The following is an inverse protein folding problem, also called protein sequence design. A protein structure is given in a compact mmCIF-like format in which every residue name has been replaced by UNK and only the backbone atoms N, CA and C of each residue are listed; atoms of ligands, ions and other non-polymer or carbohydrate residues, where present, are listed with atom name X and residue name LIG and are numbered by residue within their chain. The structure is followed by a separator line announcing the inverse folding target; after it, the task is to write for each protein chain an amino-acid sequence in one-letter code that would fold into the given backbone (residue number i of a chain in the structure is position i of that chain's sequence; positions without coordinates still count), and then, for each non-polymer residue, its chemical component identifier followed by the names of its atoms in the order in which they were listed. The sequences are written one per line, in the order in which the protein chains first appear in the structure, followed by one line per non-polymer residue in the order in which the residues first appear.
data_IF_641524055897
#
_entry.id   IF_641524055897
#
_cell.length_a   1.000
_cell.length_b   1.000
_cell.length_c   1.000
_cell.angle_alpha   90.00
_cell.angle_beta   90.00
_cell.angle_gamma   90.00
#
_symmetry.space_group_name_H-M   'P 1'
#
loop_
_entity.id
_entity.type
_entity.pdbx_description
1 polymer ?
#
# COMPACT_ATOMS: atom_id res chain seq x y z
N UNK A 1 -4.75 -8.29 58.22
CA UNK A 1 -3.95 -7.12 57.94
C UNK A 1 -3.95 -7.07 56.10
N UNK A 2 -5.23 -6.52 55.90
CA UNK A 2 -5.11 -6.37 54.28
C UNK A 2 -4.30 -5.32 53.69
N UNK A 3 -3.34 -5.67 53.42
CA UNK A 3 -2.67 -4.75 52.68
C UNK A 3 -3.61 -4.00 50.89
N UNK A 4 -4.27 -3.28 50.99
CA UNK A 4 -4.78 -2.58 49.97
C UNK A 4 -3.55 -2.64 49.09
N UNK A 5 -3.75 -2.61 48.21
CA UNK A 5 -2.46 -2.36 47.03
C UNK A 5 -3.25 -1.56 46.09
N UNK A 6 -2.70 -0.08 46.44
CA UNK A 6 -3.08 1.29 45.87
C UNK A 6 -2.69 0.92 44.13
N UNK A 7 -3.32 0.30 43.39
CA UNK A 7 -3.11 0.78 41.98
C UNK A 7 -2.94 2.16 41.84
N UNK A 8 -1.87 3.34 42.01
CA UNK A 8 -1.65 4.38 41.71
C UNK A 8 -2.23 4.36 39.97
N UNK A 9 -3.64 4.63 39.62
CA UNK A 9 -3.57 5.24 38.11
C UNK A 9 -3.33 6.21 37.98
N UNK A 10 -2.70 6.61 36.68
CA UNK A 10 -2.55 8.02 36.37
C UNK A 10 -3.84 8.22 36.07
N UNK A 11 -3.78 9.44 37.07
CA UNK A 11 -5.16 10.68 36.46
C UNK A 11 -5.42 11.35 34.88
N UNK A 12 -4.28 11.09 34.03
CA UNK A 12 -4.32 11.61 32.64
C UNK A 12 -3.62 10.64 31.75
N UNK A 13 -3.65 10.48 30.79
CA UNK A 13 -2.83 9.68 30.02
C UNK A 13 -2.90 10.29 28.68
N UNK A 14 -2.49 9.75 27.50
CA UNK A 14 -2.44 9.79 26.07
C UNK A 14 -1.75 8.28 25.47
N UNK A 15 -3.20 7.71 24.69
CA UNK A 15 -2.86 7.03 23.86
C UNK A 15 -2.78 7.20 22.31
N UNK A 16 -1.99 6.40 21.61
CA UNK A 16 -1.48 6.71 20.35
C UNK A 16 -2.27 5.06 19.61
N UNK A 17 -3.40 5.49 18.51
CA UNK A 17 -4.11 4.22 18.47
C UNK A 17 -4.07 4.52 16.49
N UNK A 18 -3.79 3.48 15.56
CA UNK A 18 -4.37 3.56 14.61
C UNK A 18 -5.12 4.27 13.88
N UNK A 19 -5.11 5.40 12.75
CA UNK A 19 -6.25 5.44 12.29
C UNK A 19 -6.95 4.47 11.41
N UNK A 20 -7.79 3.54 11.63
CA UNK A 20 -7.91 2.04 11.06
C UNK A 20 -9.69 2.61 11.38
N UNK A 21 -10.62 2.99 10.33
CA UNK A 21 -11.93 2.86 10.36
C UNK A 21 -12.96 1.70 11.01
N UNK A 22 -12.40 1.08 10.27
CA UNK A 22 -12.95 -0.24 10.55
C UNK A 22 -12.54 -0.88 12.13
N UNK A 23 -12.15 -0.39 13.11
CA UNK A 23 -12.10 -0.53 14.05
C UNK A 23 -12.32 0.55 15.08
N UNK A 24 -13.27 1.17 14.55
CA UNK A 24 -14.05 2.70 15.62
C UNK A 24 -15.01 1.76 16.32
N UNK A 25 -15.59 0.60 16.47
CA UNK A 25 -16.33 0.11 17.54
C UNK A 25 -15.64 -0.24 18.65
N UNK A 26 -14.27 -0.98 18.02
CA UNK A 26 -12.89 -1.32 19.52
C UNK A 26 -12.79 -0.32 20.27
N UNK A 27 -12.24 1.03 19.29
CA UNK A 27 -11.87 1.72 20.00
C UNK A 27 -13.00 2.69 20.90
N UNK A 28 -14.03 2.65 20.58
CA UNK A 28 -15.52 2.87 21.47
C UNK A 28 -15.07 2.11 22.88
N UNK A 29 -15.12 0.38 22.59
CA UNK A 29 -15.01 -0.31 23.74
C UNK A 29 -13.82 -0.16 24.79
N UNK A 30 -12.94 0.48 24.12
CA UNK A 30 -11.55 0.66 25.18
C UNK A 30 -12.18 2.21 25.46
N UNK A 31 -11.92 2.63 25.38
CA UNK A 31 -12.72 3.95 25.72
C UNK A 31 -13.71 4.35 26.83
N UNK A 32 -14.69 3.76 26.73
CA UNK A 32 -15.90 3.08 27.42
C UNK A 32 -15.26 2.77 29.04
N UNK A 33 -14.70 1.16 28.15
CA UNK A 33 -13.29 0.35 29.29
C UNK A 33 -12.79 1.49 30.27
N UNK A 34 -11.79 2.13 29.88
CA UNK A 34 -11.38 3.21 30.74
C UNK A 34 -11.99 4.14 31.41
N UNK A 35 -13.09 4.65 30.91
CA UNK A 35 -13.65 5.31 31.33
C UNK A 35 -14.70 4.74 33.28
N UNK A 36 -15.06 2.94 32.80
CA UNK A 36 -15.44 2.18 33.78
C UNK A 36 -14.60 2.21 34.99
N UNK A 37 -12.83 2.30 34.44
CA UNK A 37 -11.92 1.95 35.50
C UNK A 37 -11.89 3.14 36.58
N UNK A 38 -12.36 4.45 35.70
CA UNK A 38 -12.93 5.67 36.47
C UNK A 38 -14.23 5.79 37.77
N UNK A 39 -14.82 4.39 37.59
CA UNK A 39 -15.95 4.47 37.87
C UNK A 39 -17.02 5.60 37.60
N UNK A 40 -16.61 5.54 35.80
CA UNK A 40 -17.85 6.68 35.35
C UNK A 40 -18.44 6.17 34.05
N UNK A 41 -19.31 5.44 34.49
CA UNK A 41 -20.32 5.05 32.90
C UNK A 41 -20.60 5.99 32.14
N UNK A 42 -20.42 6.34 30.61
CA UNK A 42 -20.90 7.59 29.77
C UNK A 42 -22.35 7.07 29.71
N UNK A 43 -23.31 8.04 29.64
CA UNK A 43 -24.35 7.92 28.85
C UNK A 43 -24.68 7.58 27.43
N UNK A 44 -25.76 7.20 27.57
CA UNK A 44 -26.16 6.44 26.10
C UNK A 44 -25.79 7.75 24.65
N UNK A 45 -26.37 9.18 25.42
CA UNK A 45 -26.05 10.19 24.57
C UNK A 45 -25.04 10.27 24.24
N UNK A 46 -24.08 10.31 25.75
CA UNK A 46 -22.12 10.82 25.41
C UNK A 46 -21.15 9.34 24.35
N UNK A 47 -22.19 8.31 24.54
CA UNK A 47 -21.19 7.04 23.87
C UNK A 47 -21.47 7.45 22.07
N UNK A 48 -22.95 7.67 22.31
CA UNK A 48 -23.51 7.83 20.84
C UNK A 48 -22.79 9.29 19.73
N UNK A 49 -22.37 10.36 20.54
CA UNK A 49 -21.54 11.30 20.47
C UNK A 49 -19.80 10.91 20.44
N UNK A 50 -19.49 10.33 21.08
CA UNK A 50 -18.14 9.42 21.04
C UNK A 50 -17.95 8.65 20.17
N UNK A 51 -19.23 7.84 19.57
CA UNK A 51 -19.01 7.05 18.08
C UNK A 51 -18.44 8.10 17.05
N UNK A 52 -19.70 8.68 17.29
CA UNK A 52 -19.82 9.77 15.52
C UNK A 52 -17.93 10.55 15.47
N UNK A 53 -17.95 10.92 16.97
CA UNK A 53 -16.95 11.43 16.56
C UNK A 53 -15.27 11.18 16.06
N UNK A 54 -15.33 9.78 16.70
CA UNK A 54 -14.67 8.51 16.59
C UNK A 54 -14.78 8.40 15.38
N UNK A 55 -15.82 7.93 14.56
CA UNK A 55 -15.81 7.38 13.22
C UNK A 55 -15.61 8.76 12.26
N UNK A 56 -15.64 9.99 12.76
CA UNK A 56 -15.55 10.99 11.65
C UNK A 56 -13.79 11.11 11.82
N UNK A 57 -13.09 11.25 13.26
CA UNK A 57 -12.40 11.53 13.00
C UNK A 57 -11.01 10.46 12.41
N UNK A 58 -11.73 9.22 12.83
CA UNK A 58 -10.97 7.78 12.17
C UNK A 58 -10.60 8.08 10.61
N UNK A 59 -11.66 8.35 10.01
CA UNK A 59 -12.25 8.83 8.51
C UNK A 59 -11.34 9.39 7.61
N UNK A 60 -11.48 10.84 8.46
CA UNK A 60 -10.49 11.57 7.84
C UNK A 60 -9.41 11.72 7.98
N UNK A 61 -8.78 11.06 9.31
CA UNK A 61 -7.44 10.27 9.87
C UNK A 61 -6.64 9.71 8.35
N UNK A 62 -7.40 8.60 8.27
CA UNK A 62 -7.37 7.29 7.16
C UNK A 62 -7.37 7.82 6.10
N UNK A 63 -8.45 8.76 5.50
CA UNK A 63 -7.78 9.71 3.93
C UNK A 63 -7.04 10.57 3.67
N UNK A 64 -6.97 11.34 4.90
CA UNK A 64 -5.20 11.40 4.83
C UNK A 64 -4.33 11.02 4.48
N UNK A 65 -3.89 9.88 5.66
CA UNK A 65 -3.20 8.52 4.96
C UNK A 65 -3.54 7.56 5.99
N UNK A 66 -3.27 6.24 5.87
CA UNK A 66 -3.62 5.16 6.04
C UNK A 66 -2.58 5.12 7.34
N UNK A 67 -1.37 5.48 7.12
CA UNK A 67 -0.31 5.60 8.50
C UNK A 67 -0.71 6.86 9.44
N UNK A 68 -1.94 7.56 9.66
CA UNK A 68 -1.97 7.97 10.69
C UNK A 68 -2.30 8.02 11.65
N UNK A 69 -2.29 8.00 12.95
CA UNK A 69 -2.75 7.63 13.99
C UNK A 69 -3.63 9.23 15.17
N UNK A 70 -4.76 8.20 15.60
CA UNK A 70 -5.79 8.94 16.86
C UNK A 70 -4.67 9.29 18.11
N UNK A 71 -4.64 10.25 18.51
CA UNK A 71 -4.21 11.09 19.87
C UNK A 71 -5.03 11.31 20.36
N UNK A 72 -5.47 10.33 21.01
CA UNK A 72 -6.31 9.70 22.62
C UNK A 72 -6.04 10.51 23.82
N UNK A 73 -5.76 11.63 24.47
CA UNK A 73 -5.95 12.40 25.62
C UNK A 73 -7.24 12.39 26.53
N UNK A 74 -6.47 11.85 27.52
CA UNK A 74 -7.81 11.98 28.77
C UNK A 74 -7.14 12.98 29.74
N UNK A 75 -7.92 13.07 30.64
CA UNK A 75 -7.62 14.13 32.30
C UNK A 75 -8.58 13.87 32.94
N UNK A 76 -8.68 13.93 34.53
CA UNK A 76 -10.06 14.68 35.56
C UNK A 76 -10.04 16.09 35.32
N UNK A 77 -11.36 16.20 35.17
CA UNK A 77 -12.10 17.55 35.31
C UNK A 77 -12.97 17.42 36.60
N UNK A 78 -13.98 18.76 36.55
CA UNK A 78 -14.47 18.79 37.62
C UNK A 78 -15.50 18.16 37.22
N UNK A 79 -16.87 16.93 37.81
CA UNK A 79 -17.84 16.53 37.40
C UNK A 79 -18.44 17.42 36.74
N UNK A 80 -18.54 19.06 36.36
CA UNK A 80 -19.77 19.61 36.11
C UNK A 80 -19.10 19.61 34.19
N UNK A 81 -17.75 19.09 34.26
CA UNK A 81 -17.02 20.00 33.02
C UNK A 81 -16.48 19.07 31.85
N UNK A 82 -16.72 17.51 32.11
CA UNK A 82 -16.45 16.41 31.77
C UNK A 82 -17.35 15.54 31.12
N UNK A 83 -17.19 14.42 30.26
CA UNK A 83 -17.75 13.26 30.16
C UNK A 83 -18.27 12.15 30.73
N UNK A 84 -19.36 11.42 31.69
CA UNK A 84 -19.19 10.47 32.12
C UNK A 84 -19.21 11.22 33.70
N UNK A 85 -19.27 12.03 33.77
CA UNK A 85 -19.24 13.24 35.08
C UNK A 85 -17.97 13.86 35.65
N UNK A 86 -17.16 13.80 34.62
CA UNK A 86 -15.39 14.53 34.94
C UNK A 86 -14.22 14.10 34.70
N UNK A 87 -14.71 13.51 33.07
CA UNK A 87 -13.30 12.84 32.73
C UNK A 87 -13.18 13.74 31.31
N UNK A 88 -12.29 14.72 30.66
CA UNK A 88 -11.95 15.53 29.86
C UNK A 88 -11.43 14.13 28.76
N UNK A 89 -11.95 14.22 27.32
CA UNK A 89 -11.38 13.65 26.59
C UNK A 89 -11.16 14.33 25.22
N UNK A 90 -9.90 14.23 24.59
CA UNK A 90 -9.44 15.02 23.82
C UNK A 90 -9.08 13.96 22.20
N UNK A 91 -9.51 14.10 21.36
CA UNK A 91 -9.09 13.07 20.11
C UNK A 91 -8.44 14.23 19.00
N UNK A 92 -7.32 14.10 18.78
CA UNK A 92 -6.61 14.76 17.81
C UNK A 92 -5.76 13.70 16.64
N UNK A 93 -5.72 14.03 15.34
CA UNK A 93 -4.61 13.35 14.25
C UNK A 93 -3.56 13.77 14.73
N UNK A 94 -2.75 12.91 14.93
CA UNK A 94 -1.18 12.92 15.06
C UNK A 94 0.05 11.87 13.70
N UNK A 95 1.03 12.29 13.50
CA UNK A 95 1.75 11.72 12.11
C UNK A 95 2.18 10.16 13.37
N UNK A 96 2.39 9.07 13.04
CA UNK A 96 3.06 8.14 13.54
C UNK A 96 4.25 8.12 14.68
N UNK A 97 4.72 7.72 15.73
CA UNK A 97 5.57 7.41 16.63
C UNK A 97 6.94 7.50 15.80
N UNK A 98 7.94 8.31 16.52
CA UNK A 98 9.34 8.34 15.76
C UNK A 98 9.93 7.27 15.29
N UNK A 99 9.65 6.16 16.39
CA UNK A 99 10.21 4.83 15.90
C UNK A 99 9.63 3.74 15.39
N UNK A 100 8.19 4.48 15.09
CA UNK A 100 7.69 4.31 13.68
C UNK A 100 8.50 5.10 12.07
N UNK A 101 8.22 6.03 11.67
CA UNK A 101 8.57 7.06 10.70
C UNK A 101 10.55 6.20 10.84
N UNK A 102 11.27 5.86 11.03
CA UNK A 102 12.67 5.85 11.17
C UNK A 102 12.69 4.14 10.36
N UNK A 103 11.43 3.36 10.65
CA UNK A 103 11.38 2.44 9.85
C UNK A 103 10.19 2.51 8.09
N UNK A 104 10.03 3.59 8.76
CA UNK A 104 9.48 4.18 6.79
C UNK A 104 10.15 4.47 6.33
N UNK A 105 11.04 5.40 6.68
CA UNK A 105 12.47 5.58 5.65
C UNK A 105 13.45 4.90 5.26
N UNK A 106 13.64 3.92 6.12
CA UNK A 106 13.92 2.44 5.43
C UNK A 106 14.00 1.66 4.24
N UNK A 107 12.27 1.81 4.28
CA UNK A 107 11.75 1.18 3.73
C UNK A 107 11.56 1.99 1.55
N UNK A 108 13.19 2.45 1.95
CA UNK A 108 13.81 2.73 0.15
C UNK A 108 13.93 1.36 -0.60
N UNK A 109 12.69 0.97 -1.10
CA UNK A 109 12.76 -0.14 -2.34
C UNK A 109 12.94 -1.71 -1.45
N UNK A 110 11.97 -2.51 -1.05
CA UNK A 110 11.83 -3.56 -0.48
C UNK A 110 12.33 -4.76 -1.61
N UNK A 111 11.57 -4.42 -3.04
CA UNK A 111 12.98 -4.68 -3.97
C UNK A 111 14.15 -4.54 -4.05
N UNK A 112 14.63 -3.85 -3.67
CA UNK A 112 16.62 -3.67 -3.48
C UNK A 112 16.52 -3.06 -5.05
N UNK A 113 17.97 -3.36 -5.14
CA UNK A 113 19.17 -2.35 -6.91
C UNK A 113 18.54 -3.06 -7.88
N UNK A 114 17.99 -4.34 -7.84
CA UNK A 114 18.19 -4.93 -9.11
C UNK A 114 16.92 -5.27 -9.57
N UNK A 115 16.95 -5.21 -11.18
CA UNK A 115 15.40 -5.00 -11.74
C UNK A 115 14.99 -6.29 -11.60
N UNK A 116 13.55 -6.16 -12.03
CA UNK A 116 12.82 -7.26 -11.56
C UNK A 116 13.09 -8.46 -12.45
N UNK A 117 13.43 -9.66 -12.46
CA UNK A 117 14.00 -10.92 -12.89
C UNK A 117 12.35 -11.34 -14.35
N UNK A 118 11.07 -11.28 -13.84
CA UNK A 118 10.03 -10.74 -14.40
C UNK A 118 10.37 -9.95 -15.50
N UNK A 119 10.08 -8.98 -14.96
CA UNK A 119 9.97 -7.95 -16.10
C UNK A 119 11.36 -7.84 -17.14
N UNK A 120 12.75 -8.51 -17.05
CA UNK A 120 13.42 -8.36 -17.62
C UNK A 120 13.41 -9.34 -18.49
N UNK A 121 12.65 -10.37 -18.38
CA UNK A 121 12.88 -11.95 -19.12
C UNK A 121 11.53 -11.63 -19.79
N UNK A 122 10.42 -11.12 -19.09
CA UNK A 122 9.03 -10.71 -20.02
C UNK A 122 9.38 -9.58 -21.39
N UNK A 123 10.41 -8.74 -21.29
CA UNK A 123 10.80 -7.73 -22.17
C UNK A 123 11.51 -8.11 -23.10
N UNK A 124 12.69 -9.66 -22.75
CA UNK A 124 13.49 -9.98 -23.95
C UNK A 124 11.94 -11.16 -24.66
N UNK A 125 10.91 -11.81 -23.95
CA UNK A 125 10.04 -12.68 -24.64
C UNK A 125 9.48 -11.55 -26.09
N UNK A 126 9.73 -10.46 -26.07
CA UNK A 126 8.43 -9.67 -26.53
C UNK A 126 9.41 -9.18 -27.98
N UNK A 127 10.35 -9.48 -28.66
CA UNK A 127 11.33 -9.42 -29.28
C UNK A 127 12.46 -8.10 -29.33
N UNK A 128 12.80 -7.94 -30.72
CA UNK A 128 14.26 -7.05 -30.70
C UNK A 128 13.79 -5.99 -29.51
N UNK A 129 15.19 -5.97 -28.89
CA UNK A 129 14.70 -4.37 -27.55
C UNK A 129 14.21 -3.14 -27.90
N UNK A 130 14.87 -3.03 -29.33
CA UNK A 130 14.59 -1.49 -30.17
C UNK A 130 12.80 -1.29 -30.65
N UNK A 131 12.02 -2.51 -30.44
CA UNK A 131 11.27 -2.57 -30.91
C UNK A 131 10.34 -2.95 -30.00
N UNK A 132 10.61 -3.09 -28.66
CA UNK A 132 9.54 -3.53 -27.66
C UNK A 132 9.55 -2.05 -26.76
N UNK A 133 9.11 -1.03 -27.16
CA UNK A 133 8.16 0.19 -26.28
C UNK A 133 8.00 -0.92 -24.75
N UNK A 134 8.40 0.42 -24.24
CA UNK A 134 8.00 0.25 -22.54
C UNK A 134 7.58 1.21 -21.73
N UNK A 135 6.41 1.11 -21.15
CA UNK A 135 5.87 2.36 -20.02
C UNK A 135 6.45 1.83 -18.84
N UNK A 136 6.80 2.37 -17.95
CA UNK A 136 7.36 1.63 -16.52
C UNK A 136 6.46 2.86 -15.73
N UNK A 137 5.26 2.73 -15.23
CA UNK A 137 4.67 2.91 -14.56
C UNK A 137 4.86 3.05 -13.07
N UNK A 138 4.90 4.25 -11.73
CA UNK A 138 6.14 4.12 -10.63
C UNK A 138 7.46 3.66 -10.88
N UNK A 139 7.71 4.35 -11.90
CA UNK A 139 9.20 4.15 -12.58
C UNK A 139 10.53 4.08 -11.12
N UNK A 140 10.15 5.27 -10.11
CA UNK A 140 10.88 5.43 -9.37
C UNK A 140 12.43 6.09 -9.24
N UNK A 141 13.13 5.46 -8.78
CA UNK A 141 14.21 5.75 -9.32
C UNK A 141 15.12 5.09 -10.87
N UNK A 142 14.30 4.10 -10.96
CA UNK A 142 14.52 3.24 -12.99
C UNK A 142 15.03 2.14 -12.57
N UNK A 143 14.61 1.50 -11.06
CA UNK A 143 15.35 0.11 -11.64
C UNK A 143 14.69 -1.16 -12.29
N UNK A 144 13.82 -0.75 -13.16
CA UNK A 144 13.59 -1.30 -13.90
C UNK A 144 13.68 -0.74 -15.32
N UNK A 145 13.48 0.79 -15.55
CA UNK A 145 13.79 1.35 -16.51
C UNK A 145 14.83 1.59 -17.38
N UNK A 146 15.87 1.86 -16.28
CA UNK A 146 17.48 2.16 -16.59
C UNK A 146 18.60 0.87 -17.16
N UNK A 147 18.26 -0.76 -16.79
CA UNK A 147 18.55 -1.57 -16.92
C UNK A 147 17.47 -2.12 -18.72
N UNK A 148 16.52 -1.81 -18.76
CA UNK A 148 16.03 -1.98 -20.12
C UNK A 148 16.14 -1.02 -21.33
N UNK A 149 16.54 0.49 -20.67
CA UNK A 149 16.95 1.20 -21.49
C UNK A 149 18.35 1.14 -22.02
N UNK A 150 19.32 0.61 -21.08
CA UNK A 150 20.24 0.02 -21.38
C UNK A 150 20.22 -1.20 -22.15
N UNK A 151 19.83 -2.00 -22.74
CA UNK A 151 19.31 -3.34 -23.68
C UNK A 151 18.61 -2.85 -24.81
N UNK A 152 18.32 -0.88 -24.86
CA UNK A 152 18.06 -0.56 -26.22
C UNK A 152 16.79 -0.10 -26.25
N UNK A 153 15.50 -0.95 -25.20
CA UNK A 153 14.31 -0.66 -25.38
C UNK A 153 14.08 0.75 -25.21
N UNK A 154 13.42 1.64 -26.21
CA UNK A 154 12.58 2.62 -25.98
C UNK A 154 11.78 2.50 -24.38
N UNK A 155 12.12 3.64 -23.41
CA UNK A 155 11.52 3.37 -22.71
C UNK A 155 10.71 4.55 -21.81
N UNK A 156 9.23 4.72 -21.47
CA UNK A 156 8.92 5.99 -21.05
C UNK A 156 8.29 5.63 -19.65
N UNK A 157 8.82 6.62 -18.95
CA UNK A 157 8.53 6.16 -17.56
C UNK A 157 7.93 7.41 -16.45
N UNK A 158 6.93 7.09 -15.45
CA UNK A 158 6.05 7.74 -14.70
C UNK A 158 6.31 7.99 -13.43
N UNK A 159 6.78 9.29 -12.84
CA UNK A 159 7.67 9.10 -11.85
C UNK A 159 6.27 10.10 -10.60
N UNK A 160 6.15 9.78 -9.47
CA UNK A 160 5.16 10.55 -8.65
C UNK A 160 5.71 11.73 -7.79
N UNK A 161 6.97 11.16 -7.57
CA UNK A 161 7.99 11.49 -6.80
C UNK A 161 9.05 12.90 -7.45
N UNK A 162 9.26 13.60 -6.92
CA UNK A 162 9.90 14.95 -7.97
C UNK A 162 11.63 14.59 -7.46
N UNK A 163 11.59 13.75 -6.55
CA UNK A 163 13.41 13.84 -6.08
C UNK A 163 13.71 12.83 -6.51
N UNK A 164 12.93 11.20 -6.61
CA UNK A 164 12.61 10.09 -7.32
C UNK A 164 13.11 11.00 -9.00
N UNK A 165 12.22 11.71 -9.34
CA UNK A 165 12.38 11.85 -11.08
C UNK A 165 13.59 12.95 -11.11
N UNK A 166 14.13 13.28 -10.41
CA UNK A 166 15.42 14.19 -11.02
C UNK A 166 16.15 13.58 -10.72
N UNK A 167 16.83 12.26 -9.81
CA UNK A 167 17.73 11.63 -9.38
C UNK A 167 17.27 10.37 -11.15
N UNK A 168 16.29 9.87 -11.56
CA UNK A 168 16.48 9.12 -12.38
C UNK A 168 16.76 9.79 -13.23
N UNK A 169 16.14 10.99 -13.59
CA UNK A 169 16.78 12.46 -15.06
C UNK A 169 18.72 11.98 -15.13
N UNK A 170 19.08 12.67 -13.93
CA UNK A 170 20.60 12.71 -13.78
C UNK A 170 21.10 11.41 -14.01
N UNK A 171 20.63 9.96 -13.94
CA UNK A 171 21.44 9.00 -14.04
C UNK A 171 21.16 8.78 -15.28
N UNK A 172 19.77 8.84 -16.08
CA UNK A 172 19.70 8.95 -17.61
C UNK A 172 20.78 9.50 -18.35
N UNK A 173 20.67 11.05 -17.96
CA UNK A 173 21.19 11.58 -18.72
C UNK A 173 22.94 11.54 -18.69
N UNK A 174 23.75 10.84 -17.25
CA UNK A 174 25.26 10.57 -16.98
C UNK A 174 25.58 9.44 -17.69
N UNK A 175 24.55 8.40 -17.88
CA UNK A 175 24.60 7.41 -19.04
C UNK A 175 24.76 7.28 -20.28
N UNK A 176 23.79 8.35 -20.83
CA UNK A 176 23.09 8.68 -22.04
C UNK A 176 22.15 7.62 -22.29
N UNK A 177 21.13 7.15 -21.84
CA UNK A 177 20.22 6.26 -21.92
C UNK A 177 19.05 7.17 -22.54
N UNK A 178 18.15 6.13 -23.29
CA UNK A 178 16.75 6.75 -23.54
C UNK A 178 15.77 6.27 -22.38
N UNK A 179 16.16 7.26 -22.09
CA UNK A 179 14.63 6.66 -21.02
C UNK A 179 13.48 8.64 -21.16
N UNK A 180 12.21 8.55 -21.35
CA UNK A 180 11.64 9.40 -21.02
C UNK A 180 10.80 10.12 -20.11
N UNK A 181 10.90 10.74 -19.50
CA UNK A 181 10.26 10.94 -18.02
C UNK A 181 8.69 11.67 -18.35
N UNK A 182 7.42 11.17 -18.35
CA UNK A 182 6.44 11.30 -17.94
C UNK A 182 5.66 11.92 -17.04
N UNK A 183 5.23 13.51 -16.68
CA UNK A 183 4.50 13.47 -16.05
C UNK A 183 3.07 12.88 -15.18
N UNK A 184 3.13 12.55 -13.93
CA UNK A 184 1.94 11.58 -13.23
C UNK A 184 0.68 11.84 -13.82
N UNK A 185 0.16 13.16 -14.10
CA UNK A 185 -0.76 13.67 -14.54
C UNK A 185 -1.32 12.78 -16.09
N UNK A 186 -0.40 12.75 -17.20
CA UNK A 186 -0.49 12.03 -18.38
C UNK A 186 -1.20 10.69 -18.06
N UNK A 187 -1.44 10.37 -17.23
CA UNK A 187 -2.12 8.92 -16.67
C UNK A 187 -3.58 9.16 -16.59
N UNK A 188 -4.09 10.57 -16.33
CA UNK A 188 -5.06 10.90 -16.76
C UNK A 188 -5.70 12.02 -17.66
N UNK A 189 -4.46 12.20 -18.39
CA UNK A 189 -5.27 13.16 -19.55
C UNK A 189 -5.03 12.27 -20.45
N UNK A 190 -6.18 13.09 -21.13
CA UNK A 190 -6.35 11.94 -22.36
C UNK A 190 -4.79 11.76 -23.80
N UNK A 191 -3.92 12.17 -23.69
CA UNK A 191 -2.97 12.15 -24.75
C UNK A 191 -2.02 11.58 -24.53
N UNK A 192 -1.78 10.67 -24.04
CA UNK A 192 -0.77 9.78 -23.85
C UNK A 192 -0.78 8.65 -24.97
N UNK A 193 -0.43 9.51 -26.65
CA UNK A 193 -0.42 8.26 -27.31
C UNK A 193 0.68 7.54 -27.36
N UNK A 194 0.33 6.70 -27.58
CA UNK A 194 1.38 5.22 -27.54
C UNK A 194 0.76 4.29 -27.61
N UNK A 195 0.98 3.15 -28.20
CA UNK A 195 1.06 1.51 -28.22
C UNK A 195 2.44 1.28 -27.75
N UNK A 196 2.00 0.33 -26.27
CA UNK A 196 3.26 -0.34 -25.25
C UNK A 196 3.03 -1.37 -26.08
N UNK A 197 4.67 -2.05 -26.23
CA UNK A 197 4.75 -3.53 -26.40
C UNK A 197 4.66 -4.02 -24.44
N UNK A 198 5.02 -3.02 -23.86
CA UNK A 198 5.20 -3.93 -22.18
C UNK A 198 5.11 -2.57 -21.47
N UNK A 199 3.78 -2.86 -20.77
CA UNK A 199 3.47 -1.94 -19.76
C UNK A 199 3.95 -2.56 -18.12
N UNK A 200 4.71 -2.03 -17.35
CA UNK A 200 5.63 -1.97 -16.18
C UNK A 200 5.05 -1.57 -14.86
N UNK A 201 3.62 -1.79 -13.52
CA UNK A 201 3.03 -1.45 -12.64
C UNK A 201 3.84 -2.20 -11.65
N UNK A 202 4.88 -2.68 -11.24
CA UNK A 202 5.70 -3.54 -10.10
C UNK A 202 4.75 -3.28 -8.91
N UNK A 203 5.07 -2.11 -8.80
CA UNK A 203 4.70 -1.80 -7.13
C UNK A 203 3.65 -0.61 -6.89
N UNK A 204 2.89 -0.58 -8.26
CA UNK A 204 2.00 0.23 -7.97
C UNK A 204 0.71 -0.11 -7.44
N UNK A 205 0.31 -0.98 -7.52
CA UNK A 205 -1.04 -1.39 -6.81
C UNK A 205 -1.26 -2.12 -5.22
N UNK A 206 -0.94 -1.95 -4.56
CA UNK A 206 -0.19 -2.06 -3.41
C UNK A 206 -0.43 -0.87 -2.62
N UNK A 207 -0.45 0.22 -3.10
CA UNK A 207 -0.27 1.49 -2.77
C UNK A 207 -1.87 2.58 -3.38
N UNK A 208 -2.78 1.44 -4.30
CA UNK A 208 -3.50 2.27 -4.32
C UNK A 208 -5.17 2.38 -3.40
N UNK A 209 -5.41 3.19 -2.87
CA UNK A 209 -6.52 3.19 -1.57
C UNK A 209 -7.89 3.18 -2.01
N UNK A 210 -8.11 2.95 -3.20
CA UNK A 210 -9.86 3.11 -4.00
C UNK A 210 -9.87 2.05 -4.80
N UNK A 211 -11.34 1.12 -5.01
CA UNK A 211 -11.39 0.47 -5.95
C UNK A 211 -11.39 0.85 -7.26
N UNK A 212 -11.60 2.19 -7.08
CA UNK A 212 -11.55 3.31 -8.50
C UNK A 212 -10.31 3.26 -8.97
N UNK A 213 -9.20 4.15 -8.34
CA UNK A 213 -8.26 3.70 -8.58
C UNK A 213 -7.56 2.70 -8.92
N UNK A 214 -7.92 1.34 -8.68
CA UNK A 214 -7.49 0.08 -9.12
C UNK A 214 -8.19 0.04 -10.24
N UNK A 215 -9.21 0.03 -10.61
CA UNK A 215 -9.57 0.23 -11.88
C UNK A 215 -9.10 0.93 -12.87
N UNK A 216 -8.93 2.24 -12.48
CA UNK A 216 -8.62 3.03 -13.62
C UNK A 216 -6.72 2.86 -13.47
N UNK A 217 -6.10 1.89 -12.69
CA UNK A 217 -4.94 1.86 -13.48
C UNK A 217 -5.02 0.72 -14.88
N UNK A 218 -6.33 -0.25 -14.55
CA UNK A 218 -6.08 -1.23 -15.14
C UNK A 218 -7.04 -0.92 -16.83
N UNK A 219 -7.73 0.36 -16.68
CA UNK A 219 -8.26 0.67 -17.45
C UNK A 219 -7.34 1.41 -18.55
N UNK A 220 -6.54 2.81 -18.11
CA UNK A 220 -5.27 2.89 -18.61
C UNK A 220 -3.86 2.32 -19.12
N UNK A 221 -3.53 1.16 -18.01
CA UNK A 221 -2.98 0.16 -18.99
C UNK A 221 -3.75 -0.90 -20.50
N UNK A 222 -4.92 -1.15 -20.20
CA UNK A 222 -5.55 -1.36 -21.38
C UNK A 222 -5.86 -0.81 -22.95
N UNK A 223 -5.63 0.75 -22.53
CA UNK A 223 -6.18 2.10 -23.60
C UNK A 223 -4.41 1.98 -23.93
N UNK A 224 -3.27 1.38 -23.55
CA UNK A 224 -2.20 2.41 -23.72
C UNK A 224 -1.16 0.73 -24.42
N UNK A 225 -2.06 -0.46 -24.16
CA UNK A 225 -1.41 -1.79 -24.33
C UNK A 225 -1.54 -1.69 -25.67
N UNK A 226 -0.47 -2.02 -26.59
CA UNK A 226 -0.37 -2.71 -27.94
C UNK A 226 -1.11 -3.93 -28.39
N UNK A 227 -1.84 -4.13 -29.57
CA UNK A 227 -2.72 -5.60 -29.55
C UNK A 227 -2.04 -6.97 -28.87
N UNK A 228 -0.53 -7.18 -29.18
CA UNK A 228 0.27 -8.21 -28.85
C UNK A 228 0.87 -7.58 -27.66
N UNK A 229 0.80 -6.31 -26.74
CA UNK A 229 0.99 -5.97 -26.01
C UNK A 229 1.46 -7.01 -24.36
N UNK A 230 2.21 -6.88 -23.43
CA UNK A 230 1.93 -7.49 -22.04
C UNK A 230 2.03 -6.07 -20.89
N UNK A 231 0.96 -6.71 -19.99
CA UNK A 231 0.99 -5.41 -18.55
C UNK A 231 1.42 -6.69 -18.02
N UNK A 232 2.63 -6.07 -17.10
CA UNK A 232 2.84 -6.69 -16.01
C UNK A 232 2.78 -5.99 -14.66
N UNK A 233 2.14 -6.48 -13.76
CA UNK A 233 1.58 -5.68 -12.48
C UNK A 233 2.03 -6.60 -11.11
N UNK A 234 2.98 -5.85 -9.97
CA UNK A 234 2.94 -6.55 -8.70
C UNK A 234 1.17 -6.65 -7.85
N UNK A 235 0.73 -7.51 -7.33
CA UNK A 235 -0.47 -7.30 -6.71
C UNK A 235 -0.44 -8.47 -5.49
N UNK A 236 -0.80 -7.90 -4.57
CA UNK A 236 -1.10 -8.96 -3.57
C UNK A 236 -2.52 -9.26 -3.46
N UNK A 237 -2.51 -10.74 -3.87
CA UNK A 237 -4.04 -11.70 -4.02
C UNK A 237 -4.49 -12.47 -2.74
N UNK A 238 -5.55 -12.42 -2.24
CA UNK A 238 -6.08 -13.23 -1.05
C UNK A 238 -6.19 -14.74 -1.50
N UNK A 239 -6.19 -15.58 -0.66
CA UNK A 239 -5.92 -17.28 -1.50
C UNK A 239 -7.98 -17.51 -1.17
N UNK A 240 -8.30 -18.59 -2.46
CA UNK A 240 -9.13 -18.85 -2.51
C UNK A 240 -10.20 -18.78 -1.44
N UNK A 241 -9.97 -19.44 -0.30
CA UNK A 241 -10.75 -19.47 0.23
C UNK A 241 -10.95 -18.37 1.78
N UNK A 242 -9.94 -17.33 1.52
CA UNK A 242 -10.16 -16.56 2.65
C UNK A 242 -11.37 -15.32 2.46
N UNK A 243 -11.67 -14.74 3.14
CA UNK A 243 -12.77 -13.88 3.05
C UNK A 243 -12.37 -12.65 4.33
N UNK A 244 -11.60 -11.82 3.63
CA UNK A 244 -11.45 -10.74 4.36
C UNK A 244 -12.26 -9.70 4.87
N UNK A 245 -11.76 -9.38 6.21
CA UNK A 245 -12.58 -8.17 6.92
C UNK A 245 -12.52 -7.15 6.43
N UNK A 246 -13.03 -6.26 7.24
CA UNK A 246 -12.76 -4.64 7.03
C UNK A 246 -11.65 -4.12 7.58
N UNK A 247 -11.70 -4.40 8.78
CA UNK A 247 -10.25 -3.85 9.34
C UNK A 247 -8.87 -4.29 8.87
N UNK A 248 -8.95 -5.69 7.99
CA UNK A 248 -7.56 -6.39 7.48
C UNK A 248 -7.12 -5.62 6.63
N UNK A 249 -8.44 -5.17 5.62
CA UNK A 249 -8.47 -4.45 4.28
C UNK A 249 -7.94 -2.92 4.90
N UNK A 250 -8.28 -2.13 5.78
CA UNK A 250 -7.80 -0.96 6.42
C UNK A 250 -6.11 -1.22 6.68
N UNK A 251 -5.40 -2.05 7.29
CA UNK A 251 -4.61 -2.74 8.48
C UNK A 251 -3.49 -2.78 6.74
N UNK A 252 -4.04 -3.57 5.65
CA UNK A 252 -3.64 -3.76 4.42
C UNK A 252 -3.38 -2.42 4.01
N UNK A 253 -3.72 -1.40 3.73
CA UNK A 253 -3.59 -0.37 3.42
C UNK A 253 -2.63 0.45 4.18
N UNK A 254 -2.62 0.35 5.70
CA UNK A 254 -1.43 0.90 6.32
C UNK A 254 -0.22 0.61 6.08
N UNK A 255 -0.21 -0.60 5.82
CA UNK A 255 1.27 -1.91 5.77
C UNK A 255 1.75 -1.29 4.12
N UNK A 256 1.14 -0.89 3.21
CA UNK A 256 1.21 -0.55 1.80
C UNK A 256 1.68 -2.36 1.25
N UNK A 257 0.51 -2.80 1.57
CA UNK A 257 0.50 -4.19 1.47
C UNK A 257 -1.51 -4.16 0.87
N UNK A 258 -2.08 -3.46 -0.13
CA UNK A 258 -3.50 -3.57 -0.20
C UNK A 258 -4.06 -4.94 -1.30
N UNK A 259 -4.34 -5.55 -0.99
CA UNK A 259 -4.75 -6.51 -1.99
C UNK A 259 -6.29 -6.62 -2.74
N UNK A 260 -6.15 -7.83 -3.58
CA UNK A 260 -7.55 -8.11 -4.20
C UNK A 260 -7.64 -9.49 -4.08
N UNK A 261 -9.00 -9.55 -3.96
CA UNK A 261 -9.50 -11.69 -3.70
C UNK A 261 -9.58 -11.89 -5.57
N UNK A 262 -9.27 -12.94 -5.98
CA UNK A 262 -9.02 -13.14 -6.91
C UNK A 262 -10.80 -13.38 -7.66
N UNK A 263 -11.65 -13.32 -7.13
CA UNK A 263 -13.05 -12.74 -8.12
C UNK A 263 -12.93 -11.22 -8.04
N UNK A 264 -12.64 -10.28 -7.01
CA UNK A 264 -11.93 -9.00 -7.56
C UNK A 264 -11.65 -8.31 -8.74
N UNK A 265 -10.40 -9.01 -8.89
CA UNK A 265 -9.23 -9.12 -9.96
C UNK A 265 -9.99 -9.51 -11.51
N UNK A 266 -10.60 -11.02 -10.95
CA UNK A 266 -11.32 -11.04 -12.79
C UNK A 266 -12.51 -10.17 -12.70
N UNK A 267 -13.10 -9.22 -12.13
CA UNK A 267 -14.15 -9.04 -12.60
C UNK A 267 -13.97 -7.61 -13.54
N UNK A 268 -12.51 -6.97 -12.40
CA UNK A 268 -11.73 -5.96 -12.83
C UNK A 268 -11.54 -6.28 -14.47
N UNK A 269 -10.49 -7.45 -14.90
CA UNK A 269 -10.14 -7.79 -15.66
C UNK A 269 -11.27 -7.67 -17.01
N UNK A 270 -12.59 -8.53 -17.14
CA UNK A 270 -13.17 -8.93 -17.41
C UNK A 270 -14.15 -6.99 -17.74
N UNK A 271 -13.96 -6.62 -16.83
CA UNK A 271 -14.70 -5.19 -16.69
C UNK A 271 -13.91 -4.19 -17.93
N UNK A 272 -12.42 -4.22 -18.16
CA UNK A 272 -11.71 -3.47 -18.52
C UNK A 272 -10.94 -4.31 -19.94
N UNK A 273 -11.63 -5.52 -20.32
CA UNK A 273 -11.03 -6.08 -22.07
C UNK A 273 -9.74 -6.38 -21.41
N UNK A 274 -8.95 -6.77 -20.58
CA UNK A 274 -7.98 -8.02 -19.93
C UNK A 274 -7.95 -9.07 -19.86
N UNK A 275 -7.48 -9.95 -20.38
CA UNK A 275 -7.16 -11.55 -19.56
C UNK A 275 -6.23 -11.84 -19.21
N UNK A 276 -6.13 -12.41 -17.91
CA UNK A 276 -4.71 -12.71 -17.27
C UNK A 276 -4.15 -14.17 -17.85
N UNK A 277 -2.96 -13.61 -17.99
CA UNK A 277 -2.22 -14.99 -18.60
C UNK A 277 -1.42 -15.86 -17.58
N UNK A 278 -0.57 -15.49 -16.68
CA UNK A 278 -0.43 -16.22 -15.36
C UNK A 278 -0.75 -15.01 -14.16
N UNK A 279 -0.25 -15.70 -12.99
CA UNK A 279 -0.47 -15.45 -11.47
C UNK A 279 0.75 -16.12 -11.56
N UNK A 280 1.75 -15.74 -10.58
CA UNK A 280 3.20 -16.26 -10.26
C UNK A 280 3.78 -15.64 -9.22
N UNK A 281 4.06 -16.19 -8.08
CA UNK A 281 4.38 -15.70 -6.73
C UNK A 281 5.63 -14.89 -7.27
N UNK A 282 6.22 -13.74 -6.55
CA UNK A 282 7.28 -13.46 -6.67
C UNK A 282 8.17 -13.58 -5.94
N UNK A 283 7.83 -14.20 -4.63
CA UNK A 283 8.86 -14.54 -4.59
C UNK A 283 9.75 -15.85 -4.84
N UNK A 284 8.58 -16.89 -5.24
CA UNK A 284 9.19 -17.84 -6.13
C UNK A 284 10.00 -17.92 -7.33
N UNK A 285 9.41 -16.89 -8.10
CA UNK A 285 9.91 -16.42 -9.40
C UNK A 285 11.29 -15.82 -9.39
N UNK A 286 11.01 -14.63 -8.27
CA UNK A 286 12.11 -13.76 -8.27
C UNK A 286 13.65 -14.68 -7.34
N UNK A 287 13.43 -15.76 -6.78
CA UNK A 287 14.08 -16.51 -6.11
C UNK A 287 15.11 -17.83 -7.27
N UNK A 288 14.17 -18.10 -8.12
CA UNK A 288 14.88 -18.66 -9.31
C UNK A 288 15.24 -18.56 -10.34
N UNK A 289 15.13 -17.14 -10.51
CA UNK A 289 15.53 -16.36 -11.76
C UNK A 289 16.65 -14.76 -11.56
N UNK A 290 16.45 -14.37 -10.43
CA UNK A 290 17.56 -13.13 -10.12
C UNK A 290 18.65 -14.42 -9.86
N UNK A 291 20.20 -13.07 -9.79
CA UNK A 291 21.35 -13.69 -9.72
C UNK A 291 21.44 -14.23 -8.21
N UNK A 292 22.04 -14.98 -7.47
CA UNK A 292 22.29 -15.13 -6.21
C UNK A 292 23.03 -14.14 -5.13
N UNK A 293 23.35 -13.45 -5.87
CA UNK A 293 24.07 -11.91 -5.20
C UNK A 293 22.63 -11.11 -5.25
N UNK A 294 22.09 -10.67 -6.09
CA UNK A 294 20.57 -10.40 -5.68
C UNK A 294 19.38 -10.54 -4.99
N UNK A 295 19.64 -11.74 -4.80
CA UNK A 295 18.76 -12.83 -3.85
C UNK A 295 18.88 -12.52 -2.59
N UNK A 296 18.26 -11.80 -1.58
CA UNK A 296 17.41 -11.47 -1.02
C UNK A 296 17.37 -10.07 -1.12
N UNK A 297 16.12 -9.48 -2.03
CA UNK A 297 16.43 -8.07 -2.31
C UNK A 297 16.39 -6.88 -0.95
N UNK A 298 16.04 -7.42 -0.22
CA UNK A 298 16.22 -6.30 1.25
C UNK A 298 15.57 -7.26 2.42
N UNK A 299 15.92 -7.17 3.97
CA UNK A 299 15.27 -7.72 4.41
C UNK A 299 14.34 -8.01 5.11
N UNK A 300 13.27 -7.07 4.51
CA UNK A 300 11.76 -6.95 4.62
C UNK A 300 10.96 -7.25 3.76
N UNK A 301 12.38 -7.40 2.36
CA UNK A 301 11.44 -8.02 0.88
C UNK A 301 10.43 -9.58 1.34
N UNK A 302 10.86 -10.66 1.85
CA UNK A 302 10.05 -11.39 2.62
C UNK A 302 9.00 -11.39 3.58
N UNK A 303 9.12 -10.74 4.43
CA UNK A 303 7.84 -10.75 5.35
C UNK A 303 7.01 -9.96 4.81
N UNK A 304 7.06 -8.93 3.99
CA UNK A 304 5.81 -8.28 2.87
C UNK A 304 5.37 -8.81 1.97
N UNK A 305 6.22 -9.52 1.10
CA UNK A 305 5.93 -10.17 0.09
C UNK A 305 5.20 -11.37 0.17
N UNK A 306 5.54 -12.11 1.08
CA UNK A 306 4.44 -13.48 1.91
C UNK A 306 3.19 -13.26 2.92
N UNK A 307 3.18 -11.70 2.87
CA UNK A 307 1.91 -11.28 3.49
C UNK A 307 1.93 -11.42 5.26
N UNK A 308 3.73 -11.42 5.66
CA UNK A 308 3.48 -12.18 6.82
C UNK A 308 3.45 -10.09 8.16
N UNK A 309 3.87 -9.48 7.29
CA UNK A 309 3.50 -8.02 8.06
C UNK A 309 2.17 -7.96 8.19
N UNK A 310 1.20 -8.41 7.21
CA UNK A 310 0.14 -8.26 7.96
C UNK A 310 -0.56 -9.09 9.23
N UNK A 311 -0.02 -10.37 8.73
CA UNK A 311 -0.38 -11.46 9.28
C UNK A 311 0.75 -12.32 10.53
N UNK A 312 1.90 -11.65 11.12
CA UNK A 312 2.92 -11.99 11.95
C UNK A 312 2.96 -13.52 12.58
N UNK A 313 1.17 -13.70 12.98
CA UNK A 313 1.27 -15.18 13.77
C UNK A 313 0.81 -15.87 13.01
N UNK A 314 0.61 -15.74 11.74
CA UNK A 314 0.56 -17.04 10.89
C UNK A 314 1.75 -17.79 9.77
N UNK A 315 1.99 -18.75 9.60
CA UNK A 315 2.94 -19.36 8.95
C UNK A 315 2.80 -19.23 7.24
N UNK A 316 1.44 -19.45 7.14
CA UNK A 316 1.03 -19.47 6.27
C UNK A 316 -0.18 -17.84 5.70
N UNK A 317 -0.11 -17.04 5.40
CA UNK A 317 -0.53 -15.68 5.23
C UNK A 317 -1.53 -16.16 4.43
N UNK A 318 -2.84 -15.31 4.70
CA UNK A 318 -3.71 -15.61 3.62
C UNK A 318 -3.69 -14.53 2.20
N UNK A 319 -2.89 -14.32 2.20
CA UNK A 319 -2.68 -13.07 1.05
C UNK A 319 -0.94 -13.50 0.85
N UNK A 320 -0.69 -12.67 -0.48
CA UNK A 320 0.98 -13.09 -0.91
C UNK A 320 0.87 -12.38 -2.49
N UNK A 321 2.00 -11.90 -2.58
CA UNK A 321 2.22 -11.20 -3.58
C UNK A 321 2.62 -11.44 -4.88
N UNK A 322 2.12 -11.11 -5.66
CA UNK A 322 2.29 -12.34 -7.11
C UNK A 322 2.21 -11.28 -8.73
N UNK A 323 3.09 -11.78 -9.21
CA UNK A 323 3.44 -11.45 -10.32
C UNK A 323 2.18 -11.46 -11.50
N UNK A 324 1.52 -10.41 -12.07
CA UNK A 324 0.44 -10.71 -12.91
C UNK A 324 0.78 -10.55 -14.46
N UNK A 325 0.86 -11.28 -14.74
CA UNK A 325 0.81 -11.03 -17.03
C UNK A 325 -0.29 -11.04 -16.97
N UNK A 326 -0.91 -9.99 -18.18
CA UNK A 326 -1.96 -10.00 -18.74
C UNK A 326 -1.97 -9.47 -19.98
N UNK A 327 -3.02 -9.30 -20.67
CA UNK A 327 -2.75 -9.51 -22.47
C UNK A 327 -4.37 -8.51 -22.96
N UNK A 328 -4.57 -7.84 -23.84
CA UNK A 328 -5.68 -7.23 -24.50
C UNK A 328 -6.74 -8.54 -25.16
N UNK A 329 -8.07 -8.68 -24.59
CA UNK A 329 -9.03 -8.71 -25.23
C UNK A 329 -8.67 -8.92 -26.58
N UNK A 330 -9.41 -9.61 -27.64
CA UNK A 330 -8.77 -9.75 -29.34
C UNK A 330 -10.55 -8.75 -29.39
#
# INVERSE_FOLDING_TARGET
MQEKLQVSMAVEGTLQLPCLPALAPRYEHLIVGLFNLFGQAPSPEEQSHLRQQLTETLTRGFEESPRRYLSLSYHLVNPQQGLAGGIALNLSLSSPPEAQQSFQLANQSRFGRYPDAKAMRLAASLGEAQEVSVLDIGAGIGRNSLPLAKRGHPVDAVVTNSEAAAQLQQMTDSRHLCVNLLAPDLLEQDPVQGEYSLILAPEVLPHLRSPQAVRHLFEQSQRLLAPTGRLLLGAFLAEADYTPKPEVRDLAQACGCAFLTRSELEDILKGVGLQLDSAESVVDYESQHLPSAAWLPSDSFLTWATGQELFPHLLTPPIQFYWLTCRGLD
#
